data_IF_865186799877
#
_entry.id   IF_865186799877
#
_cell.length_a   1.000
_cell.length_b   1.000
_cell.length_c   1.000
_cell.angle_alpha   90.00
_cell.angle_beta   90.00
_cell.angle_gamma   90.00
#
_symmetry.space_group_name_H-M   'P 1'
#
loop_
_entity.id
_entity.type
_entity.pdbx_description
1 polymer ?
#
# COMPACT_ATOMS: atom_id res chain seq x y z
N UNK A 1 -9.07 -17.40 3.46
CA UNK A 1 -8.08 -16.67 3.14
C UNK A 1 -8.01 -15.62 3.84
N UNK A 2 -6.90 -14.68 4.56
CA UNK A 2 -6.92 -14.10 5.85
C UNK A 2 -6.65 -12.61 4.67
N UNK A 3 -6.98 -11.40 5.21
CA UNK A 3 -6.76 -10.33 4.57
C UNK A 3 -5.12 -10.29 4.51
N UNK A 4 -4.87 -10.15 5.76
CA UNK A 4 -2.99 -10.19 5.48
C UNK A 4 -1.90 -11.50 4.29
N UNK A 5 -2.94 -12.44 4.10
CA UNK A 5 -2.25 -13.51 3.34
C UNK A 5 -2.69 -12.62 1.51
N UNK A 6 -3.56 -11.69 1.51
CA UNK A 6 -4.30 -11.29 0.75
C UNK A 6 -2.97 -10.00 0.19
N UNK A 7 -2.68 -9.13 0.75
CA UNK A 7 -1.80 -7.76 1.11
C UNK A 7 -0.42 -8.63 0.60
N UNK A 8 0.16 -9.64 1.44
CA UNK A 8 1.05 -10.39 1.07
C UNK A 8 1.64 -10.99 -0.81
N UNK A 9 0.25 -11.35 -0.59
CA UNK A 9 0.04 -12.08 -2.34
C UNK A 9 -0.08 -10.70 -3.40
N UNK A 10 -0.59 -9.42 -3.10
CA UNK A 10 -0.46 -8.43 -3.22
C UNK A 10 1.00 -7.79 -3.48
N UNK A 11 1.64 -7.96 -2.80
CA UNK A 11 2.85 -7.42 -2.69
C UNK A 11 4.06 -8.34 -3.56
N UNK A 12 3.98 -9.60 -3.92
CA UNK A 12 4.94 -10.22 -4.49
C UNK A 12 3.86 -10.05 -6.09
N UNK A 13 3.00 -10.20 -6.20
CA UNK A 13 2.29 -9.67 -7.66
C UNK A 13 2.57 -8.43 -8.08
N UNK A 14 2.94 -7.43 -7.44
CA UNK A 14 3.78 -6.17 -7.38
C UNK A 14 4.84 -6.25 -7.79
N UNK A 15 5.66 -6.93 -7.03
CA UNK A 15 7.14 -7.30 -7.52
C UNK A 15 7.35 -7.81 -8.48
N UNK A 16 6.37 -9.23 -8.91
CA UNK A 16 6.74 -9.70 -10.36
C UNK A 16 6.47 -9.14 -11.26
N UNK A 17 5.53 -8.37 -11.22
CA UNK A 17 4.93 -7.25 -12.70
C UNK A 17 5.63 -6.12 -13.27
N UNK A 18 5.99 -5.69 -11.90
CA UNK A 18 6.91 -4.40 -12.10
C UNK A 18 8.52 -4.90 -11.99
N UNK A 19 8.70 -5.72 -12.00
CA UNK A 19 10.21 -6.54 -12.02
C UNK A 19 11.05 -5.77 -10.69
N UNK A 20 10.49 -5.88 -9.74
CA UNK A 20 11.50 -4.62 -8.68
C UNK A 20 11.35 -5.50 -7.11
N UNK A 21 12.07 -4.91 -6.28
CA UNK A 21 12.16 -5.82 -4.84
C UNK A 21 10.79 -5.69 -4.06
N UNK A 22 10.56 -6.68 -3.40
CA UNK A 22 9.24 -6.81 -2.27
C UNK A 22 9.17 -5.56 -1.39
N UNK A 23 10.49 -4.94 -1.31
CA UNK A 23 10.36 -4.07 -0.15
C UNK A 23 9.64 -2.42 -1.22
N UNK A 24 10.44 -2.42 -2.50
CA UNK A 24 9.89 -1.41 -2.86
C UNK A 24 7.99 -1.84 -3.41
N UNK A 25 7.88 -2.51 -3.93
CA UNK A 25 6.26 -2.84 -4.33
C UNK A 25 5.73 -2.85 -2.78
N UNK A 26 6.01 -3.19 -1.21
CA UNK A 26 5.35 -3.18 -0.47
C UNK A 26 5.09 -1.68 -0.51
N UNK A 27 5.85 -0.78 -0.13
CA UNK A 27 6.37 0.77 -0.44
C UNK A 27 5.49 1.60 -1.53
N UNK A 28 5.07 1.01 -2.76
CA UNK A 28 4.45 1.34 -3.49
C UNK A 28 3.18 1.29 -3.30
N UNK A 29 2.82 0.16 -3.19
CA UNK A 29 1.75 -0.29 -2.14
C UNK A 29 0.83 0.42 -1.08
N UNK A 30 1.69 0.95 -0.03
CA UNK A 30 1.77 2.01 0.84
C UNK A 30 1.56 3.23 0.84
N UNK A 31 2.13 3.70 -0.59
CA UNK A 31 1.71 5.03 -1.25
C UNK A 31 0.47 4.92 -1.85
N UNK A 32 -0.07 3.85 -2.11
CA UNK A 32 -0.97 4.48 -3.06
C UNK A 32 -2.13 3.93 -2.06
N UNK A 33 -2.06 3.57 -0.98
CA UNK A 33 -2.94 2.96 -0.02
C UNK A 33 -3.00 4.26 1.30
N UNK A 34 -1.93 5.27 1.29
CA UNK A 34 -1.63 5.92 2.26
C UNK A 34 -2.28 7.23 2.28
N UNK A 35 -3.60 7.96 2.70
CA UNK A 35 -4.06 9.27 2.39
C UNK A 35 -3.13 10.61 2.91
N UNK A 36 -2.01 9.83 3.25
CA UNK A 36 -1.26 11.41 4.37
C UNK A 36 -1.80 11.45 4.87
N UNK A 37 -3.21 10.38 5.82
CA UNK A 37 -3.40 11.41 7.57
C UNK A 37 -2.58 10.70 8.69
N UNK A 38 -2.02 9.83 8.46
CA UNK A 38 -1.13 8.87 9.27
C UNK A 38 -0.05 9.64 10.28
N UNK A 39 0.13 9.49 11.05
CA UNK A 39 1.09 9.95 11.97
C UNK A 39 2.52 9.63 11.42
N UNK A 40 2.91 8.23 11.31
CA UNK A 40 4.07 7.63 10.49
C UNK A 40 4.28 8.99 9.23
N UNK A 41 3.64 8.79 8.45
CA UNK A 41 3.85 10.13 7.43
C UNK A 41 3.85 11.41 7.80
N UNK A 42 3.09 12.08 8.13
CA UNK A 42 3.40 13.06 9.54
C UNK A 42 5.09 13.37 9.55
N UNK A 43 5.66 12.45 10.60
CA UNK A 43 7.33 12.45 10.73
C UNK A 43 8.29 11.91 9.98
N UNK A 44 8.02 11.17 9.19
CA UNK A 44 9.02 10.78 8.48
C UNK A 44 8.82 10.75 6.89
N UNK A 45 7.35 11.00 6.33
CA UNK A 45 7.34 10.52 4.86
C UNK A 45 7.99 11.63 4.25
N UNK A 46 8.54 12.76 4.42
CA UNK A 46 9.57 14.15 4.25
C UNK A 46 10.70 13.25 3.82
N UNK A 47 11.25 12.77 5.18
CA UNK A 47 12.65 12.41 5.21
C UNK A 47 13.10 11.57 4.60
N UNK A 48 12.50 10.35 4.54
CA UNK A 48 12.46 8.89 3.48
C UNK A 48 12.19 9.08 2.34
N UNK A 49 11.60 10.63 1.48
CA UNK A 49 11.25 10.65 0.66
C UNK A 49 10.11 10.19 -0.07
N UNK A 50 9.27 9.35 1.33
CA UNK A 50 7.58 8.79 0.34
C UNK A 50 7.07 9.87 -0.08
N UNK A 51 6.74 11.02 0.48
CA UNK A 51 5.72 12.11 0.75
C UNK A 51 6.42 12.22 -0.85
N UNK A 52 7.03 12.63 -1.77
CA UNK A 52 7.41 12.74 -2.68
C UNK A 52 7.48 11.58 -3.73
N UNK A 53 7.38 10.42 -3.29
CA UNK A 53 7.03 9.16 -4.39
C UNK A 53 5.98 9.19 -5.42
N UNK A 54 6.27 9.36 -6.34
CA UNK A 54 5.13 9.42 -7.51
C UNK A 54 5.22 8.16 -8.21
N UNK A 55 3.70 7.20 -8.47
CA UNK A 55 3.89 6.27 -9.08
C UNK A 55 3.74 6.72 -10.83
N UNK A 56 4.59 5.60 -11.17
CA UNK A 56 4.40 5.97 -12.88
C UNK A 56 2.87 5.51 -13.08
N UNK A 57 2.47 6.10 -14.93
CA UNK A 57 1.01 5.78 -15.23
C UNK A 57 1.08 3.68 -14.72
N UNK A 58 1.81 3.12 -15.76
CA UNK A 58 2.47 1.82 -15.34
C UNK A 58 1.96 1.42 -14.03
N UNK A 59 2.69 1.49 -12.84
CA UNK A 59 2.79 1.02 -11.38
C UNK A 59 1.71 1.49 -10.94
N UNK A 60 0.80 2.70 -11.33
CA UNK A 60 -0.62 2.78 -11.12
C UNK A 60 -1.32 2.05 -11.80
N UNK A 61 -1.51 1.68 -12.79
CA UNK A 61 -2.42 0.86 -13.55
C UNK A 61 -2.08 -0.80 -12.47
N UNK A 62 -0.96 -1.05 -12.55
CA UNK A 62 -0.16 -2.93 -11.74
C UNK A 62 -1.22 -2.61 -10.67
N UNK A 63 -0.58 -1.40 -9.75
CA UNK A 63 -1.03 -1.37 -7.83
C UNK A 63 -2.95 -1.08 -8.03
N UNK A 64 -3.36 -0.08 -8.90
CA UNK A 64 -4.98 -0.34 -8.53
C UNK A 64 -5.57 -1.71 -8.79
N UNK A 65 -5.38 -2.35 -9.91
CA UNK A 65 -5.40 -3.51 -10.43
C UNK A 65 -5.49 -4.73 -9.71
N UNK A 66 -4.25 -4.93 -8.57
CA UNK A 66 -4.07 -5.67 -7.34
C UNK A 66 -5.02 -5.15 -6.65
N UNK A 67 -5.16 -4.22 -6.08
CA UNK A 67 -5.85 -3.48 -4.77
C UNK A 67 -7.36 -3.55 -5.09
N UNK A 68 -8.33 -3.96 -6.66
CA UNK A 68 -9.41 -3.80 -6.64
C UNK A 68 -9.93 -5.48 -6.19
N UNK A 69 -8.73 -6.63 -6.55
CA UNK A 69 -8.80 -7.82 -6.65
C UNK A 69 -8.60 -8.25 -5.22
N UNK A 70 -8.09 -6.92 -4.46
CA UNK A 70 -8.34 -6.90 -2.83
C UNK A 70 -9.79 -6.88 -1.97
N UNK A 71 -9.99 -5.49 -2.44
CA UNK A 71 -11.27 -4.88 -2.16
C UNK A 71 -12.58 -4.83 -2.60
N UNK A 72 -12.76 -6.25 -3.62
CA UNK A 72 -14.41 -6.06 -3.38
C UNK A 72 -15.10 -7.21 -2.50
N UNK A 73 -15.86 -5.62 -2.20
CA UNK A 73 -16.67 -6.78 -1.39
C UNK A 73 -18.19 -5.76 -0.65
N UNK A 74 -18.30 -5.40 0.33
CA UNK A 74 -18.91 -4.69 1.35
C UNK A 74 -18.16 -4.55 2.25
N UNK A 75 -17.92 -3.04 2.47
CA UNK A 75 -17.20 -2.12 3.14
C UNK A 75 -15.40 -1.69 2.87
N UNK A 76 -15.72 -1.42 1.03
CA UNK A 76 -13.79 -1.39 0.54
C UNK A 76 -13.29 -0.01 1.47
N UNK A 77 -14.18 0.73 2.20
CA UNK A 77 -12.85 1.76 3.13
C UNK A 77 -12.60 1.30 4.42
N UNK A 78 -13.12 -0.07 5.34
CA UNK A 78 -12.44 -0.69 6.28
C UNK A 78 -11.32 -1.54 5.67
N UNK A 79 -11.59 -2.27 4.62
CA UNK A 79 -10.34 -3.51 4.14
C UNK A 79 -9.25 -2.34 3.47
N UNK A 80 -9.65 -0.75 2.98
CA UNK A 80 -8.46 0.13 2.68
C UNK A 80 -7.73 -0.09 3.85
N UNK A 81 -8.60 0.37 5.20
CA UNK A 81 -7.84 1.01 6.48
C UNK A 81 -6.94 0.00 7.15
N UNK A 82 -7.25 -1.44 6.94
CA UNK A 82 -6.95 -2.48 7.08
C UNK A 82 -5.48 -2.73 6.33
N UNK A 83 -5.38 -2.93 5.38
CA UNK A 83 -4.48 -2.96 4.33
C UNK A 83 -3.38 -1.88 4.74
N UNK A 84 -3.63 -0.91 5.07
CA UNK A 84 -2.76 0.46 5.10
C UNK A 84 -2.10 0.25 6.82
N UNK A 85 -3.02 -0.41 7.56
CA UNK A 85 -2.35 -0.81 8.85
C UNK A 85 -1.30 -1.76 8.57
N UNK A 86 -1.57 -3.01 8.10
CA UNK A 86 -0.19 -3.69 7.95
C UNK A 86 0.50 -3.46 6.95
N UNK A 87 0.96 -2.19 6.33
CA UNK A 87 2.19 -1.77 5.27
C UNK A 87 2.61 -0.77 5.79
N UNK A 88 1.73 0.25 6.87
CA UNK A 88 2.89 1.29 7.71
C UNK A 88 3.80 0.39 8.46
N UNK A 89 5.11 1.07 8.21
CA UNK A 89 5.96 0.85 8.98
C UNK A 89 6.09 1.10 10.53
N UNK A 90 5.21 1.84 11.14
CA UNK A 90 4.75 1.72 12.54
C UNK A 90 3.95 1.88 13.55
N UNK A 91 3.01 0.38 13.12
CA UNK A 91 1.25 0.54 13.45
C UNK A 91 0.53 1.74 13.34
N UNK A 92 -0.78 1.42 13.63
CA UNK A 92 -1.60 1.69 13.39
C UNK A 92 -1.74 3.64 13.14
N UNK A 93 -2.33 3.77 12.26
CA UNK A 93 -2.84 5.21 11.95
C UNK A 93 -3.87 5.65 12.97
N UNK A 94 -3.07 5.96 13.96
CA UNK A 94 -3.22 6.71 15.42
C UNK A 94 -3.44 8.43 14.84
N UNK A 95 -4.84 8.31 15.10
CA UNK A 95 -6.02 9.29 14.99
C UNK A 95 -7.40 9.24 14.30
#
# INVERSE_FOLDING_TARGET
MSLYDDVENAIETIAKQLNMSREDARRLLHRYVCTGLCGWYEREAEKTGFATLKLTEEQFKVVEAVVQRIVSGESSKERMKRIHIYLCPRGPCSR
#
